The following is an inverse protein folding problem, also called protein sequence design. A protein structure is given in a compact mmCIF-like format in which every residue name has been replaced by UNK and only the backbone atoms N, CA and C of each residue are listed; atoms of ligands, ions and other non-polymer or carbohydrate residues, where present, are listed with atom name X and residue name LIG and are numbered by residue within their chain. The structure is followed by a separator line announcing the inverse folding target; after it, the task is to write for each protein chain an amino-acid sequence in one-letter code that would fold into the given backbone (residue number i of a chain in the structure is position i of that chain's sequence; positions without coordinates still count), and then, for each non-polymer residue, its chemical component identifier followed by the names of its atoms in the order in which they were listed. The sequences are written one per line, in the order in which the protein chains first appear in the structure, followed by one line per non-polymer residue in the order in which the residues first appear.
data_IF_098760355316
#
_entry.id   IF_098760355316
#
_cell.length_a   1.000
_cell.length_b   1.000
_cell.length_c   1.000
_cell.angle_alpha   90.00
_cell.angle_beta   90.00
_cell.angle_gamma   90.00
#
_symmetry.space_group_name_H-M   'P 1'
#
loop_
_entity.id
_entity.type
_entity.pdbx_description
1 polymer ?
#
# COMPACT_ATOMS: atom_id res chain seq x y z
N UNK A 1 -8.89 3.27 35.79
CA UNK A 1 -9.36 1.93 36.00
C UNK A 1 -9.95 1.66 34.77
N UNK A 2 -9.66 1.64 33.08
CA UNK A 2 -10.06 0.54 31.99
C UNK A 2 -9.12 0.39 31.25
N UNK A 3 -8.40 -1.22 32.25
CA UNK A 3 -7.83 -2.02 31.83
C UNK A 3 -8.79 -2.79 31.32
N UNK A 4 -9.33 -2.80 30.71
CA UNK A 4 -10.29 -4.10 30.28
C UNK A 4 -9.79 -5.18 29.19
N UNK A 5 -9.57 -6.39 29.85
CA UNK A 5 -9.30 -7.21 29.26
C UNK A 5 -9.23 -7.50 27.65
N UNK A 6 -8.25 -7.03 27.18
CA UNK A 6 -8.80 -7.84 26.02
C UNK A 6 -8.49 -9.16 25.30
N UNK A 7 -9.25 -10.00 24.87
CA UNK A 7 -8.77 -11.35 24.68
C UNK A 7 -7.95 -11.22 23.85
N UNK A 8 -6.91 -11.82 24.74
CA UNK A 8 -5.56 -12.28 23.74
C UNK A 8 -5.57 -13.25 22.58
N UNK A 9 -5.43 -12.40 21.39
CA UNK A 9 -5.87 -13.37 20.14
C UNK A 9 -4.95 -14.68 20.48
N UNK A 10 -5.42 -15.63 20.54
CA UNK A 10 -5.07 -16.70 20.53
C UNK A 10 -3.87 -16.97 19.47
N UNK A 11 -2.90 -17.42 18.86
CA UNK A 11 -1.80 -17.91 18.00
C UNK A 11 -3.07 -19.27 16.91
N UNK A 12 -3.65 -18.54 16.14
CA UNK A 12 -3.80 -19.31 14.84
C UNK A 12 -3.55 -19.60 13.83
N UNK A 13 -3.21 -20.60 13.36
CA UNK A 13 -2.69 -20.76 11.72
C UNK A 13 -3.91 -19.36 11.43
N UNK A 14 -4.82 -19.80 11.03
CA UNK A 14 -5.68 -18.74 10.49
C UNK A 14 -5.41 -17.31 10.14
N UNK A 15 -5.21 -16.77 11.75
CA UNK A 15 -4.39 -15.29 11.96
C UNK A 15 -3.11 -15.29 11.63
N UNK A 16 -1.82 -16.07 11.25
CA UNK A 16 -0.64 -16.05 10.58
C UNK A 16 -0.67 -15.80 9.29
N UNK A 17 -1.66 -16.82 8.45
CA UNK A 17 -1.52 -16.78 6.78
C UNK A 17 -2.38 -15.68 7.01
N UNK A 18 -3.34 -14.71 7.20
CA UNK A 18 -4.06 -13.97 7.52
C UNK A 18 -3.05 -12.32 7.39
N UNK A 19 -2.31 -12.46 8.70
CA UNK A 19 -1.21 -11.55 8.62
C UNK A 19 -0.39 -11.33 7.44
N UNK A 20 0.47 -13.20 7.12
CA UNK A 20 1.88 -13.13 6.37
C UNK A 20 0.41 -12.75 5.15
N UNK A 21 -0.35 -13.27 4.34
CA UNK A 21 -0.79 -12.79 3.57
C UNK A 21 -1.02 -11.48 2.88
N UNK A 22 -1.32 -10.26 4.04
CA UNK A 22 -1.64 -8.84 4.15
C UNK A 22 -0.10 -8.60 3.87
N UNK A 23 0.98 -8.59 4.31
CA UNK A 23 2.51 -8.24 4.35
C UNK A 23 2.88 -8.47 2.88
N UNK A 24 2.59 -10.02 2.47
CA UNK A 24 3.21 -10.51 0.91
C UNK A 24 2.05 -9.26 0.59
N UNK A 25 1.04 -9.27 0.26
CA UNK A 25 0.24 -7.77 -0.84
C UNK A 25 0.51 -6.82 -0.84
N UNK A 26 0.98 -6.39 0.59
CA UNK A 26 1.62 -4.93 0.73
C UNK A 26 2.71 -4.51 0.00
N UNK A 27 3.69 -5.53 0.47
CA UNK A 27 5.06 -5.31 -0.75
C UNK A 27 5.23 -6.25 -1.75
N UNK A 28 3.96 -6.45 -2.78
CA UNK A 28 3.65 -6.97 -3.88
C UNK A 28 3.74 -6.19 -5.26
N UNK A 29 4.90 -5.38 -4.97
CA UNK A 29 4.92 -4.26 -5.95
C UNK A 29 5.54 -4.46 -7.43
N UNK A 30 6.09 -5.55 -7.22
CA UNK A 30 7.11 -5.42 -8.39
C UNK A 30 6.45 -5.79 -9.83
N UNK A 31 5.21 -5.90 -9.99
CA UNK A 31 4.61 -5.80 -10.93
C UNK A 31 4.40 -4.59 -12.11
N UNK A 32 4.08 -3.58 -11.10
CA UNK A 32 4.03 -2.14 -11.31
C UNK A 32 5.53 -1.45 -11.99
N UNK A 33 6.98 -2.03 -11.34
CA UNK A 33 8.06 -1.65 -11.62
C UNK A 33 8.60 -1.39 -13.04
N UNK A 34 8.34 -1.94 -13.96
CA UNK A 34 8.49 -1.50 -15.49
C UNK A 34 7.68 -0.77 -15.67
N UNK A 35 6.25 -0.03 -15.55
CA UNK A 35 5.65 1.35 -16.28
C UNK A 35 6.24 2.42 -15.34
N UNK A 36 6.26 1.80 -14.03
CA UNK A 36 6.74 3.33 -13.42
C UNK A 36 8.59 3.58 -13.82
N UNK A 37 9.24 2.91 -14.32
CA UNK A 37 10.37 3.13 -14.78
C UNK A 37 10.39 3.67 -16.05
N UNK A 38 9.35 3.27 -17.07
CA UNK A 38 9.45 3.82 -18.35
C UNK A 38 8.89 5.24 -18.06
N UNK A 39 7.75 5.37 -17.11
CA UNK A 39 7.10 7.05 -16.64
C UNK A 39 8.60 7.85 -16.31
N UNK A 40 9.77 6.99 -16.50
CA UNK A 40 10.56 8.21 -15.37
C UNK A 40 11.44 9.28 -16.51
N UNK A 41 11.74 10.51 -16.03
CA UNK A 41 12.33 11.11 -17.28
C UNK A 41 14.12 10.42 -16.89
N UNK A 42 14.47 9.89 -15.93
CA UNK A 42 15.75 9.29 -15.65
C UNK A 42 15.49 8.03 -15.28
N UNK A 43 15.81 6.93 -16.42
CA UNK A 43 15.57 5.82 -16.11
C UNK A 43 16.77 5.02 -15.16
N UNK A 44 17.66 5.67 -15.53
CA UNK A 44 19.25 5.00 -15.19
C UNK A 44 19.18 5.16 -13.47
N UNK A 45 17.99 6.00 -12.85
CA UNK A 45 18.48 6.17 -11.76
C UNK A 45 17.52 5.54 -10.62
N UNK A 46 16.68 4.61 -11.44
CA UNK A 46 14.99 3.84 -11.03
C UNK A 46 15.78 3.23 -9.75
N UNK A 47 16.40 2.54 -9.56
CA UNK A 47 16.84 1.16 -8.72
C UNK A 47 17.40 2.26 -7.54
N UNK A 48 17.91 3.26 -7.60
CA UNK A 48 18.13 4.22 -6.24
C UNK A 48 16.63 5.07 -5.70
N UNK A 49 16.06 5.48 -6.76
CA UNK A 49 15.09 5.61 -6.47
C UNK A 49 14.06 4.97 -5.20
N UNK A 50 13.92 3.34 -6.05
CA UNK A 50 13.34 2.94 -5.58
C UNK A 50 13.81 2.14 -4.10
N UNK A 51 15.25 1.97 -4.13
CA UNK A 51 15.37 1.63 -2.73
C UNK A 51 15.29 2.81 -1.39
N UNK A 52 15.46 3.97 -1.99
CA UNK A 52 14.89 4.99 -0.98
C UNK A 52 13.68 5.19 -0.65
N UNK A 53 12.45 5.01 -1.82
CA UNK A 53 10.92 4.76 -1.30
C UNK A 53 10.59 3.40 -0.49
N UNK A 54 11.59 2.44 -0.45
CA UNK A 54 11.38 1.34 0.01
C UNK A 54 11.46 1.14 1.57
N UNK A 55 12.74 1.87 1.57
CA UNK A 55 13.51 2.10 2.92
C UNK A 55 12.24 3.47 3.68
N UNK A 56 11.83 4.49 3.55
CA UNK A 56 10.87 5.45 3.48
C UNK A 56 9.99 4.31 4.16
N UNK A 57 9.22 4.11 3.31
CA UNK A 57 7.91 3.19 3.53
C UNK A 57 7.87 2.32 4.71
N UNK A 58 9.07 1.66 4.95
CA UNK A 58 9.51 0.62 5.56
C UNK A 58 9.21 1.47 6.87
N UNK A 59 10.21 2.15 7.41
CA UNK A 59 10.22 2.96 8.48
C UNK A 59 8.98 3.68 8.62
N UNK A 60 8.02 4.33 8.04
CA UNK A 60 6.86 4.68 8.00
C UNK A 60 5.77 4.01 8.82
N UNK A 61 5.72 2.71 8.14
CA UNK A 61 4.76 1.29 8.17
C UNK A 61 5.40 0.74 10.00
N UNK A 62 6.88 0.87 10.07
CA UNK A 62 7.00 0.83 11.47
C UNK A 62 6.99 1.66 12.42
N UNK A 63 6.83 2.84 12.48
CA UNK A 63 6.77 4.05 13.04
C UNK A 63 5.10 4.17 13.25
N UNK A 64 4.06 3.48 12.60
CA UNK A 64 2.52 3.66 12.68
C UNK A 64 2.31 2.57 13.23
N UNK A 65 3.14 1.11 13.01
CA UNK A 65 3.13 -0.26 13.98
C UNK A 65 3.33 0.29 15.36
N UNK A 66 4.31 0.89 15.69
CA UNK A 66 4.52 1.03 17.01
C UNK A 66 3.73 1.75 17.55
N UNK A 67 3.33 2.87 17.08
CA UNK A 67 2.23 3.70 17.32
C UNK A 67 1.03 3.16 17.66
N UNK A 68 0.36 2.80 17.14
CA UNK A 68 -0.34 1.78 17.48
C UNK A 68 -0.49 0.95 18.44
N UNK A 69 0.45 0.19 18.29
CA UNK A 69 0.99 -0.76 19.72
C UNK A 69 1.11 -0.25 21.06
N UNK A 70 1.46 0.94 21.00
CA UNK A 70 1.61 2.20 22.68
C UNK A 70 0.42 2.61 22.82
N UNK A 71 -0.70 3.05 21.70
CA UNK A 71 -1.73 3.67 22.23
C UNK A 71 -3.34 2.97 22.57
N UNK A 72 -3.00 1.64 21.70
CA UNK A 72 -3.65 0.65 21.80
C UNK A 72 -3.55 -0.60 22.31
N UNK A 73 -2.28 -0.86 22.66
CA UNK A 73 -1.96 -2.15 23.47
C UNK A 73 -2.21 -3.24 22.53
N UNK A 74 -2.85 -4.62 23.19
CA UNK A 74 -3.10 -5.78 22.98
C UNK A 74 -4.19 -5.51 22.27
N UNK A 75 -5.14 -4.50 22.47
CA UNK A 75 -6.58 -4.17 22.18
C UNK A 75 -6.69 -3.49 20.61
N UNK A 76 -5.08 -3.71 19.67
CA UNK A 76 -5.22 -3.24 18.61
C UNK A 76 -6.17 -3.79 17.42
N UNK A 77 -7.37 -3.72 17.24
CA UNK A 77 -7.94 -4.12 16.28
C UNK A 77 -7.65 -4.47 14.72
N UNK A 78 -8.31 -5.11 14.24
CA UNK A 78 -7.63 -5.81 12.59
C UNK A 78 -7.20 -4.43 11.82
N UNK A 79 -8.43 -3.54 12.27
CA UNK A 79 -8.34 -2.37 11.70
C UNK A 79 -7.60 -1.33 13.00
N UNK A 80 -6.99 -0.02 12.46
CA UNK A 80 -6.71 0.67 13.71
C UNK A 80 -7.48 1.73 13.53
N UNK A 81 -7.94 2.34 12.54
CA UNK A 81 -9.31 3.02 12.03
C UNK A 81 -10.43 2.98 13.19
N UNK A 82 -10.90 1.28 13.31
CA UNK A 82 -12.11 1.10 14.10
C UNK A 82 -12.02 1.47 15.64
N UNK A 83 -10.85 1.91 16.36
CA UNK A 83 -9.85 2.02 17.15
C UNK A 83 -10.36 3.27 17.34
N UNK A 84 -10.54 4.04 16.65
CA UNK A 84 -11.29 5.76 17.22
C UNK A 84 -11.96 5.79 17.19
N UNK A 85 -12.29 7.12 18.38
CA UNK A 85 -13.71 6.93 19.28
C UNK A 85 -14.62 7.73 19.07
N UNK A 86 -14.32 8.79 17.33
CA UNK A 86 -15.03 9.49 16.83
C UNK A 86 -15.19 9.40 15.77
N UNK A 87 -16.55 9.12 15.52
CA UNK A 87 -17.60 8.78 14.06
C UNK A 87 -16.96 9.49 12.73
N UNK A 88 -17.18 10.89 12.80
CA UNK A 88 -16.64 11.55 11.88
C UNK A 88 -15.44 11.60 11.35
N UNK A 89 -14.54 11.08 12.48
CA UNK A 89 -12.95 10.82 11.85
C UNK A 89 -12.56 9.81 10.97
N UNK A 90 -13.44 8.88 11.62
CA UNK A 90 -13.88 7.09 11.12
C UNK A 90 -13.98 7.15 9.84
N UNK A 91 -15.04 7.82 9.45
CA UNK A 91 -15.60 7.78 8.33
C UNK A 91 -15.14 8.58 6.97
N UNK A 92 -14.70 9.79 7.35
CA UNK A 92 -13.07 10.86 6.76
C UNK A 92 -12.36 9.54 6.50
N UNK A 93 -11.66 8.98 7.53
CA UNK A 93 -10.64 8.22 7.11
C UNK A 93 -11.19 6.81 5.99
N UNK A 94 -11.95 6.60 6.40
CA UNK A 94 -12.65 5.29 5.28
C UNK A 94 -12.59 5.60 4.14
N UNK A 95 -13.20 7.05 3.71
CA UNK A 95 -13.50 7.74 2.40
C UNK A 95 -12.14 7.98 1.73
N UNK A 96 -11.28 8.56 2.36
CA UNK A 96 -9.75 8.87 2.06
C UNK A 96 -9.30 7.14 1.49
N UNK A 97 -9.33 6.28 2.35
CA UNK A 97 -8.71 5.09 2.01
C UNK A 97 -8.93 4.43 0.79
N UNK A 98 -10.69 4.54 0.66
CA UNK A 98 -11.43 4.28 -0.67
C UNK A 98 -10.71 4.79 -1.71
N UNK A 99 -10.60 6.19 -1.77
CA UNK A 99 -9.91 7.33 -3.19
C UNK A 99 -8.77 6.28 -3.36
N UNK A 100 -7.80 6.74 -1.90
CA UNK A 100 -6.75 5.83 -2.24
C UNK A 100 -6.28 4.31 -3.33
N UNK A 101 -7.17 3.53 -2.83
CA UNK A 101 -7.06 2.12 -2.94
C UNK A 101 -7.86 1.83 -4.40
N UNK A 102 -8.40 2.82 -4.65
CA UNK A 102 -9.25 3.34 -5.98
C UNK A 102 -8.03 3.30 -7.13
N UNK A 103 -7.33 4.50 -6.54
CA UNK A 103 -6.38 5.14 -7.63
C UNK A 103 -4.93 4.30 -7.58
N UNK A 104 -5.04 3.65 -6.60
CA UNK A 104 -4.14 2.45 -6.77
C UNK A 104 -4.16 1.22 -7.54
N UNK A 105 -5.40 0.99 -7.42
CA UNK A 105 -6.11 -0.09 -8.72
C UNK A 105 -5.55 0.56 -9.84
N UNK A 106 -6.01 1.88 -10.26
CA UNK A 106 -6.40 2.34 -11.62
C UNK A 106 -4.28 2.31 -11.80
N UNK A 107 -3.58 2.91 -10.96
CA UNK A 107 -2.23 2.85 -11.42
C UNK A 107 -1.94 1.45 -11.54
N UNK A 108 -2.01 0.17 -10.98
CA UNK A 108 -1.83 -0.99 -11.51
C UNK A 108 -2.26 -1.96 -12.33
N UNK A 109 -3.72 -0.77 -13.48
CA UNK A 109 -4.24 -1.39 -14.49
C UNK A 109 -2.96 -1.34 -16.02
N UNK A 110 -2.38 -0.08 -15.55
CA UNK A 110 -1.59 1.18 -16.46
C UNK A 110 -0.67 -0.39 -17.07
N UNK A 111 0.20 -0.99 -16.44
CA UNK A 111 1.22 -2.12 -17.02
C UNK A 111 0.38 -3.46 -17.53
N UNK A 112 -0.79 -3.29 -17.63
CA UNK A 112 -1.59 -4.91 -18.21
C UNK A 112 -1.67 -3.88 -19.97
N UNK A 113 -2.58 -2.84 -19.72
CA UNK A 113 -3.16 -1.93 -21.00
C UNK A 113 -1.72 -1.53 -21.58
N UNK A 114 -0.39 -1.42 -21.25
CA UNK A 114 0.52 -0.88 -21.72
C UNK A 114 0.94 -2.73 -22.78
N UNK A 115 1.30 -3.76 -22.00
CA UNK A 115 1.80 -5.20 -21.98
C UNK A 115 0.76 -5.64 -23.32
N UNK A 116 -0.30 -5.41 -23.31
CA UNK A 116 -1.53 -5.66 -24.30
C UNK A 116 -1.45 -4.55 -25.69
N UNK A 117 -0.78 -3.57 -25.62
CA UNK A 117 -0.59 -2.67 -26.13
C UNK A 117 1.02 -3.15 -27.57
N UNK A 118 1.39 -3.72 -26.54
CA UNK A 118 2.79 -4.18 -26.59
C UNK A 118 2.65 -5.46 -27.63
N UNK A 119 1.84 -6.24 -27.51
CA UNK A 119 1.29 -7.55 -27.74
C UNK A 119 0.46 -7.03 -29.28
N UNK A 120 -0.19 -5.90 -29.25
CA UNK A 120 -1.35 -5.93 -30.86
C UNK A 120 -0.45 -4.56 -31.26
N UNK A 121 1.00 -4.46 -31.27
CA UNK A 121 1.75 -3.90 -32.14
C UNK A 121 1.02 -2.64 -32.46
N UNK A 122 0.71 -2.11 -31.60
CA UNK A 122 0.12 -0.69 -32.13
C UNK A 122 1.86 -0.03 -31.64
N UNK A 123 2.30 -0.02 -32.44
CA UNK A 123 3.09 0.97 -33.01
C UNK A 123 3.70 2.33 -31.81
N UNK A 124 4.37 2.52 -31.11
CA UNK A 124 4.64 4.00 -30.36
C UNK A 124 4.96 4.95 -31.86
N UNK A 125 3.51 5.53 -32.01
CA UNK A 125 3.73 7.28 -32.77
C UNK A 125 4.07 8.12 -31.49
N UNK A 126 5.32 8.31 -31.72
CA UNK A 126 5.44 9.36 -30.45
C UNK A 126 4.75 10.40 -30.29
N UNK A 127 4.06 10.14 -29.41
CA UNK A 127 3.37 11.35 -28.61
C UNK A 127 4.58 12.28 -27.93
N UNK A 128 4.87 13.21 -28.87
CA UNK A 128 5.92 14.39 -28.65
C UNK A 128 4.88 15.05 -27.39
N UNK A 129 4.67 14.81 -26.55
CA UNK A 129 4.31 16.22 -25.44
C UNK A 129 5.67 16.74 -25.14
N UNK A 130 6.24 18.15 -25.94
CA UNK A 130 7.66 18.71 -25.59
C UNK A 130 6.28 19.56 -24.79
N UNK A 131 6.10 20.04 -23.68
CA UNK A 131 6.47 21.36 -23.05
C UNK A 131 6.47 21.45 -21.88
#
# INVERSE_FOLDING_TARGET
MIYQDAPRRQFSMQNLFTAYGTIVFAFGCHAFLPALQHDMKKPRLFARSLWVAHIVILLYYLSIAIGGYLVYGASVGDVVIHSIQWQWLQQTANVIIMLHVLSTMVMAFSPMVQQIETVLRVSHGKFCFAH
#
